data_IF_297692746576
#
_entry.id   IF_297692746576
#
_cell.length_a   1.000
_cell.length_b   1.000
_cell.length_c   1.000
_cell.angle_alpha   90.00
_cell.angle_beta   90.00
_cell.angle_gamma   90.00
#
_symmetry.space_group_name_H-M   'P 1'
#
loop_
_entity.id
_entity.type
_entity.pdbx_description
1 polymer ?
#
# COMPACT_ATOMS: atom_id res chain seq x y z
N UNK A 1 5.13 17.71 -27.01
CA UNK A 1 3.63 18.08 -26.20
C UNK A 1 3.03 16.88 -25.53
N UNK A 2 2.91 16.33 -24.89
CA UNK A 2 2.53 14.89 -24.62
C UNK A 2 0.96 15.55 -23.88
N UNK A 3 -0.03 15.17 -24.15
CA UNK A 3 -1.65 15.52 -23.72
C UNK A 3 -1.75 14.29 -23.07
N UNK A 4 -1.43 14.80 -21.47
CA UNK A 4 -1.80 14.42 -20.09
C UNK A 4 -3.59 14.35 -20.78
N UNK A 5 -4.08 13.41 -21.06
CA UNK A 5 -5.81 12.89 -20.84
C UNK A 5 -5.68 12.61 -19.35
N UNK A 6 -6.32 14.11 -18.48
CA UNK A 6 -6.67 14.24 -17.70
C UNK A 6 -7.69 13.00 -16.95
N UNK A 7 -7.16 11.53 -16.70
CA UNK A 7 -8.49 10.39 -16.77
C UNK A 7 -9.31 10.88 -15.71
N UNK A 8 -10.67 10.95 -15.98
CA UNK A 8 -11.78 11.55 -15.56
C UNK A 8 -12.17 10.42 -14.06
N UNK A 9 -11.84 10.63 -12.67
CA UNK A 9 -12.06 9.88 -11.94
C UNK A 9 -13.52 9.10 -11.77
N UNK A 10 -13.77 8.01 -11.08
CA UNK A 10 -15.31 7.79 -11.29
C UNK A 10 -16.13 9.60 -10.90
N UNK A 11 -17.14 9.17 -11.47
CA UNK A 11 -18.44 10.29 -11.10
C UNK A 11 -18.74 10.92 -9.44
N UNK A 12 -18.57 11.43 -8.89
CA UNK A 12 -18.30 12.11 -7.48
C UNK A 12 -16.84 12.14 -6.29
N UNK A 13 -16.06 11.51 -7.56
CA UNK A 13 -14.73 11.49 -6.80
C UNK A 13 -13.86 12.85 -7.08
N UNK A 14 -13.55 12.93 -5.89
CA UNK A 14 -12.71 14.56 -6.21
C UNK A 14 -11.07 14.05 -5.79
N UNK A 15 -9.91 14.17 -6.55
CA UNK A 15 -8.87 13.52 -6.35
C UNK A 15 -8.10 14.28 -5.24
N UNK A 16 -8.37 15.09 -4.46
CA UNK A 16 -7.65 16.08 -3.45
C UNK A 16 -8.42 15.34 -2.26
N UNK A 17 -9.73 15.24 -2.41
CA UNK A 17 -10.39 14.47 -1.06
C UNK A 17 -10.01 13.04 -1.22
N UNK A 18 -10.22 12.34 -2.08
CA UNK A 18 -9.35 11.00 -2.08
C UNK A 18 -8.04 10.68 -1.73
N UNK A 19 -6.93 11.60 -2.04
CA UNK A 19 -5.98 11.46 -1.38
C UNK A 19 -5.56 11.81 -0.42
N UNK A 20 -6.23 12.97 0.57
CA UNK A 20 -6.75 13.37 1.76
C UNK A 20 -7.42 11.98 2.57
N UNK A 21 -8.26 11.40 2.09
CA UNK A 21 -9.09 10.44 2.59
C UNK A 21 -8.02 9.16 2.62
N UNK A 22 -7.47 8.97 2.12
CA UNK A 22 -6.39 7.89 1.94
C UNK A 22 -5.04 7.90 2.50
N UNK A 23 -4.78 9.71 2.77
CA UNK A 23 -3.72 9.83 3.50
C UNK A 23 -3.75 9.68 5.00
N UNK A 24 -5.14 9.80 5.57
CA UNK A 24 -5.48 9.56 6.85
C UNK A 24 -5.57 7.52 7.05
N UNK A 25 -6.12 7.25 6.17
CA UNK A 25 -6.33 5.83 6.19
C UNK A 25 -4.75 4.82 6.64
N UNK A 26 -4.06 5.50 5.58
CA UNK A 26 -2.31 4.69 5.45
C UNK A 26 -1.96 5.12 6.70
N UNK A 27 -2.16 6.68 7.46
CA UNK A 27 -1.77 6.93 9.07
C UNK A 27 -2.25 5.93 9.87
N UNK A 28 -3.40 5.78 9.88
CA UNK A 28 -3.87 4.78 10.98
C UNK A 28 -3.14 3.65 10.49
N UNK A 29 -2.84 2.80 9.87
CA UNK A 29 -2.36 1.64 8.57
C UNK A 29 -0.98 1.40 9.68
N UNK A 30 -0.03 2.83 9.68
CA UNK A 30 0.92 2.96 10.02
C UNK A 30 1.12 2.69 11.74
N UNK A 31 0.06 3.19 12.09
CA UNK A 31 0.00 2.69 13.83
C UNK A 31 -0.13 1.51 14.05
N UNK A 32 -1.04 0.73 12.99
CA UNK A 32 -1.14 -0.69 13.56
C UNK A 32 0.17 -1.69 13.13
N UNK A 33 0.93 -0.80 11.84
CA UNK A 33 2.18 -2.07 12.10
C UNK A 33 3.05 -1.85 12.79
N UNK A 34 3.36 -0.59 13.07
CA UNK A 34 4.18 -0.14 14.51
C UNK A 34 3.58 -0.57 15.89
N UNK A 35 2.61 -0.64 15.73
CA UNK A 35 2.15 -1.00 17.61
C UNK A 35 2.51 -3.25 17.24
N UNK A 36 2.43 -3.77 16.05
CA UNK A 36 2.79 -4.84 16.01
C UNK A 36 4.28 -5.44 15.66
N UNK A 37 4.72 -4.12 14.94
CA UNK A 37 6.13 -4.30 14.89
C UNK A 37 7.31 -4.57 16.43
N UNK A 38 6.44 -3.63 17.40
CA UNK A 38 6.80 -3.53 18.76
C UNK A 38 6.99 -4.94 19.37
N UNK A 39 5.52 -5.60 19.29
CA UNK A 39 5.12 -6.41 19.84
C UNK A 39 6.20 -7.81 19.63
N UNK A 40 6.54 -7.73 18.71
CA UNK A 40 7.05 -9.20 17.76
C UNK A 40 9.01 -8.91 18.43
N UNK A 41 8.78 -7.93 19.52
CA UNK A 41 10.44 -7.43 19.71
C UNK A 41 10.35 -8.48 21.16
N UNK A 42 8.82 -8.98 21.74
CA UNK A 42 8.70 -9.51 22.78
C UNK A 42 8.73 -11.10 22.16
N UNK A 43 9.48 -12.23 23.03
CA UNK A 43 9.32 -13.49 22.92
C UNK A 43 7.88 -14.21 23.09
N UNK A 44 7.02 -13.79 23.84
CA UNK A 44 5.78 -13.99 24.08
C UNK A 44 4.89 -13.30 22.99
N UNK A 45 4.97 -11.97 22.71
CA UNK A 45 4.39 -11.60 21.73
C UNK A 45 4.10 -12.42 20.27
N UNK A 46 5.41 -12.51 20.14
CA UNK A 46 5.74 -13.50 18.16
C UNK A 46 4.74 -14.56 18.12
N UNK A 47 4.55 -15.40 19.61
CA UNK A 47 4.22 -16.65 18.88
C UNK A 47 2.31 -16.31 18.82
N UNK A 48 1.77 -15.19 19.35
CA UNK A 48 0.25 -14.54 19.38
C UNK A 48 0.59 -13.91 18.11
N UNK A 49 1.25 -13.33 17.15
CA UNK A 49 1.36 -12.71 15.80
C UNK A 49 1.24 -13.34 14.87
N UNK A 50 2.04 -14.31 14.80
CA UNK A 50 2.05 -15.07 13.60
C UNK A 50 0.65 -16.20 13.48
N UNK A 51 -0.34 -16.00 12.30
CA UNK A 51 -1.54 -16.78 11.81
C UNK A 51 -0.81 -18.08 11.37
N UNK A 52 0.22 -18.02 10.50
CA UNK A 52 0.87 -19.61 9.96
C UNK A 52 2.30 -19.58 10.15
N UNK A 53 2.45 -21.03 10.57
CA UNK A 53 4.09 -21.41 10.23
C UNK A 53 4.15 -21.51 8.83
N UNK A 54 3.69 -20.98 7.68
CA UNK A 54 4.36 -21.20 6.51
C UNK A 54 5.46 -20.47 6.41
N UNK A 55 6.77 -20.87 6.41
CA UNK A 55 7.94 -20.18 6.34
C UNK A 55 8.18 -19.22 4.91
N UNK A 56 7.43 -19.75 3.89
CA UNK A 56 7.54 -18.97 2.36
C UNK A 56 6.95 -18.19 2.05
N UNK A 57 5.41 -18.18 2.98
CA UNK A 57 4.31 -17.13 2.78
C UNK A 57 3.72 -17.24 4.28
N UNK A 58 4.56 -16.24 5.09
CA UNK A 58 4.30 -16.12 6.39
C UNK A 58 2.73 -14.35 6.23
N UNK A 59 1.72 -14.75 7.32
CA UNK A 59 0.79 -13.92 7.39
C UNK A 59 0.95 -13.85 9.13
N UNK A 60 0.92 -12.83 9.13
CA UNK A 60 0.84 -11.68 10.49
C UNK A 60 -0.76 -11.14 11.12
N UNK A 61 -1.03 -11.28 12.20
CA UNK A 61 -2.12 -10.18 12.72
C UNK A 61 -2.28 -9.26 12.02
N UNK A 62 -1.08 -8.01 12.16
CA UNK A 62 -0.71 -6.78 11.53
C UNK A 62 -1.04 -7.00 9.74
N UNK A 63 -0.49 -7.89 8.96
CA UNK A 63 -1.68 -8.00 7.43
C UNK A 63 -3.03 -7.56 7.80
N UNK A 64 -3.71 -8.88 8.72
CA UNK A 64 -4.99 -9.01 8.22
C UNK A 64 -6.10 -7.78 9.13
N UNK A 65 -5.32 -6.82 10.14
CA UNK A 65 -5.50 -5.99 10.43
C UNK A 65 -5.71 -4.81 9.88
N UNK A 66 -4.68 -4.69 9.02
CA UNK A 66 -4.16 -3.77 7.95
C UNK A 66 -5.04 -3.53 6.57
N UNK A 67 -5.41 -5.03 6.48
CA UNK A 67 -6.57 -4.88 5.35
C UNK A 67 -7.50 -4.76 5.35
N UNK A 68 -7.87 -5.27 6.60
CA UNK A 68 -8.88 -5.07 7.48
C UNK A 68 -10.01 -3.69 7.23
N UNK A 69 -9.16 -2.84 7.73
CA UNK A 69 -9.15 -1.19 8.19
C UNK A 69 -9.25 -0.93 6.86
N UNK A 70 -7.86 -1.06 5.95
CA UNK A 70 -8.04 -0.42 4.70
C UNK A 70 -9.30 -0.16 4.11
N UNK A 71 -9.84 -1.47 3.80
CA UNK A 71 -11.00 -2.51 2.97
C UNK A 71 -12.39 -1.42 3.88
N UNK A 72 -12.37 -1.19 5.06
CA UNK A 72 -13.02 -0.57 5.79
C UNK A 72 -13.68 0.43 5.61
N UNK A 73 -12.34 1.36 6.00
CA UNK A 73 -12.59 2.98 5.29
C UNK A 73 -12.74 3.13 3.92
N UNK A 74 -12.29 2.71 2.68
CA UNK A 74 -12.98 3.16 1.28
C UNK A 74 -14.02 2.71 1.04
N UNK A 75 -14.52 1.32 1.88
CA UNK A 75 -15.98 1.18 1.45
C UNK A 75 -16.86 1.81 2.10
N UNK A 76 -16.69 2.56 3.37
CA UNK A 76 -17.89 3.12 3.98
C UNK A 76 -17.69 4.45 3.67
N UNK A 77 -16.56 5.45 2.86
CA UNK A 77 -16.35 6.68 2.93
C UNK A 77 -16.62 6.53 1.22
N UNK A 78 -16.41 5.83 0.24
CA UNK A 78 -17.09 5.79 -1.12
C UNK A 78 -18.18 4.56 -1.04
N UNK A 79 -19.14 4.43 -0.17
CA UNK A 79 -20.15 3.41 -0.40
C UNK A 79 -20.95 3.84 -2.37
N UNK A 80 -20.98 4.34 -2.50
CA UNK A 80 -21.64 4.97 -4.31
C UNK A 80 -20.74 4.86 -5.08
N UNK A 81 -19.67 5.20 -5.19
CA UNK A 81 -18.80 4.68 -5.90
C UNK A 81 -18.58 3.10 -6.49
N UNK A 82 -18.73 3.43 -7.97
CA UNK A 82 -18.45 1.88 -8.74
C UNK A 82 -16.78 1.60 -8.81
N UNK A 83 -16.69 1.01 -7.98
CA UNK A 83 -15.05 0.11 -8.02
C UNK A 83 -15.08 -1.05 -7.02
N UNK A 84 -14.08 -1.71 -7.60
CA UNK A 84 -13.62 -2.76 -6.58
C UNK A 84 -12.54 -3.16 -5.82
N UNK A 85 -12.51 -3.84 -4.77
CA UNK A 85 -11.00 -4.20 -4.11
C UNK A 85 -10.35 -5.52 -4.21
N UNK A 86 -9.24 -5.33 -4.69
CA UNK A 86 -8.45 -6.56 -4.84
C UNK A 86 -7.30 -6.51 -3.75
N UNK A 87 -7.52 -7.57 -2.93
CA UNK A 87 -6.47 -7.59 -1.72
C UNK A 87 -5.61 -8.75 -1.76
N UNK A 88 -4.43 -8.87 -1.54
CA UNK A 88 -3.62 -9.98 -1.42
C UNK A 88 -4.10 -10.73 -0.46
N UNK A 89 -4.36 -10.79 0.91
CA UNK A 89 -5.58 -11.13 1.92
C UNK A 89 -6.53 -11.84 1.45
N UNK A 90 -7.08 -10.97 0.63
CA UNK A 90 -8.52 -12.07 0.06
C UNK A 90 -8.19 -12.71 -0.72
N UNK A 91 -7.50 -12.53 -1.88
CA UNK A 91 -7.04 -13.80 -3.09
C UNK A 91 -6.41 -14.96 -2.36
N UNK A 92 -5.15 -14.77 -1.23
CA UNK A 92 -5.12 -16.18 -0.42
C UNK A 92 -6.09 -16.90 -0.28
N UNK A 93 -7.06 -16.37 0.61
CA UNK A 93 -8.56 -17.14 1.19
C UNK A 93 -9.49 -17.36 0.13
N UNK A 94 -9.29 -16.85 -1.39
CA UNK A 94 -10.63 -17.23 -2.28
C UNK A 94 -9.90 -18.36 -3.12
N UNK A 95 -10.84 -19.29 -3.08
CA UNK A 95 -10.26 -20.43 -4.51
C UNK A 95 -11.27 -19.68 -5.68
N UNK A 96 -11.38 -18.49 -5.67
CA UNK A 96 -11.91 -17.73 -7.16
C UNK A 96 -10.97 -16.58 -7.52
N UNK A 97 -10.90 -16.73 -8.77
CA UNK A 97 -10.22 -16.02 -9.36
C UNK A 97 -10.69 -14.26 -9.70
N UNK A 98 -10.37 -13.65 -9.01
CA UNK A 98 -10.64 -12.39 -9.11
C UNK A 98 -10.91 -11.53 -10.44
N UNK A 99 -12.26 -12.08 -10.81
CA UNK A 99 -12.91 -11.03 -12.09
C UNK A 99 -13.84 -9.67 -11.62
N UNK A 100 -13.07 -8.46 -11.66
CA UNK A 100 -13.31 -7.63 -11.59
C UNK A 100 -14.63 -6.91 -12.92
N UNK A 101 -15.33 -6.53 -12.77
CA UNK A 101 -16.30 -6.30 -13.72
C UNK A 101 -16.24 -4.31 -13.43
N UNK A 102 -15.71 -3.74 -12.74
CA UNK A 102 -15.63 -2.09 -12.81
C UNK A 102 -14.16 -1.96 -13.38
N UNK A 103 -13.71 -0.88 -13.88
CA UNK A 103 -12.81 -0.44 -14.83
C UNK A 103 -12.35 -0.07 -13.45
N UNK A 104 -12.34 0.57 -12.29
CA UNK A 104 -11.62 1.09 -11.65
C UNK A 104 -11.83 0.21 -10.24
N UNK A 105 -10.27 -0.16 -10.19
CA UNK A 105 -9.62 -1.47 -9.08
C UNK A 105 -9.19 -0.34 -8.04
N UNK A 106 -8.81 -0.85 -6.77
CA UNK A 106 -8.36 -0.77 -5.89
C UNK A 106 -7.03 -2.30 -5.44
N UNK A 107 -6.04 -2.04 -5.43
CA UNK A 107 -4.94 -2.51 -5.33
C UNK A 107 -4.40 -2.69 -4.26
N UNK A 108 -4.43 -3.86 -2.89
CA UNK A 108 -3.89 -3.36 -1.82
C UNK A 108 -3.14 -4.76 -1.42
N UNK A 109 -1.77 -4.40 -1.13
CA UNK A 109 -0.68 -5.23 -0.53
C UNK A 109 -0.72 -4.60 1.28
N UNK A 110 -1.13 -5.14 1.99
CA UNK A 110 -1.21 -4.74 3.70
C UNK A 110 0.27 -4.87 4.09
N UNK A 111 1.00 -5.98 4.28
CA UNK A 111 2.44 -5.38 4.21
C UNK A 111 3.31 -6.40 3.25
N UNK A 112 3.64 -5.82 2.27
CA UNK A 112 4.89 -6.27 1.68
C UNK A 112 6.16 -6.21 2.39
N UNK A 113 6.99 -7.34 2.27
CA UNK A 113 7.84 -7.48 3.41
C UNK A 113 7.62 -8.47 4.79
N UNK A 114 6.35 -9.45 5.04
CA UNK A 114 6.19 -9.69 5.68
C UNK A 114 7.19 -10.63 6.44
N UNK A 115 7.98 -11.11 5.82
CA UNK A 115 9.55 -11.90 6.40
C UNK A 115 10.60 -10.59 7.08
N UNK A 116 10.63 -9.70 6.76
CA UNK A 116 11.41 -8.91 7.62
C UNK A 116 10.70 -8.00 8.18
N UNK A 117 9.57 -7.82 8.08
CA UNK A 117 8.88 -7.37 9.45
C UNK A 117 8.59 -8.31 10.74
N UNK A 118 8.77 -10.03 10.61
CA UNK A 118 8.70 -10.70 11.33
C UNK A 118 10.03 -10.78 12.01
N UNK A 119 11.10 -10.26 11.35
CA UNK A 119 12.47 -10.58 11.31
C UNK A 119 12.90 -8.80 12.10
N UNK A 120 12.25 -7.88 12.21
CA UNK A 120 12.45 -6.64 12.97
C UNK A 120 13.12 -5.80 11.96
N UNK A 121 13.76 -6.17 10.84
CA UNK A 121 14.70 -5.13 10.02
C UNK A 121 14.41 -3.85 9.64
N UNK A 122 12.80 -3.43 9.63
CA UNK A 122 11.97 -2.53 9.73
C UNK A 122 12.18 -2.16 8.21
N UNK A 123 12.44 -2.77 7.20
CA UNK A 123 11.88 -3.05 5.87
C UNK A 123 10.87 -3.56 5.30
N UNK A 124 9.54 -3.13 5.85
CA UNK A 124 8.27 -3.25 5.36
C UNK A 124 7.72 -2.25 4.63
N UNK A 125 6.30 -2.64 4.08
CA UNK A 125 5.70 -1.13 3.69
C UNK A 125 4.55 -1.73 3.74
N UNK A 126 3.22 -0.75 3.07
CA UNK A 126 1.78 -1.20 2.95
C UNK A 126 1.82 -0.59 1.36
N UNK A 127 1.13 -1.19 0.48
CA UNK A 127 0.91 -0.58 -0.92
C UNK A 127 -0.34 -0.71 -0.93
N UNK A 128 -1.09 0.74 -1.58
CA UNK A 128 -1.93 0.62 -2.07
C UNK A 128 -2.31 1.74 -4.06
N UNK A 129 -3.13 0.89 -4.52
CA UNK A 129 -2.97 1.64 -5.67
C UNK A 129 -4.52 1.76 -6.53
N UNK A 130 -4.92 2.51 -6.80
CA UNK A 130 -6.24 3.07 -7.77
C UNK A 130 -5.78 2.70 -9.45
N UNK A 131 -6.37 1.20 -9.99
CA UNK A 131 -5.91 1.25 -11.04
C UNK A 131 -7.47 1.33 -11.66
N UNK A 132 -7.35 2.01 -13.58
CA UNK A 132 -8.00 2.09 -13.92
C UNK A 132 -7.82 1.48 -15.18
N UNK A 133 -8.43 0.23 -15.55
CA UNK A 133 -7.93 -0.62 -17.04
C UNK A 133 -7.32 -1.49 -16.78
N UNK A 134 -6.82 -2.03 -15.04
CA UNK A 134 -5.45 -2.63 -15.12
C UNK A 134 -4.45 -1.66 -15.40
N UNK A 135 -4.44 -0.51 -14.98
CA UNK A 135 -2.97 0.08 -15.16
C UNK A 135 -2.93 0.92 -13.96
N UNK A 136 -2.03 1.25 -12.85
CA UNK A 136 -2.11 2.20 -11.75
C UNK A 136 -2.20 3.31 -12.48
N UNK A 137 -2.60 4.22 -11.68
CA UNK A 137 -3.10 5.72 -12.02
C UNK A 137 -2.72 6.34 -10.76
N UNK A 138 -3.60 6.15 -9.60
CA UNK A 138 -3.04 6.55 -7.71
C UNK A 138 -1.86 5.91 -7.35
N UNK A 139 -1.48 6.15 -6.63
CA UNK A 139 -0.75 5.30 -5.85
C UNK A 139 0.03 5.89 -4.55
N UNK A 140 0.11 4.73 -3.50
CA UNK A 140 0.45 5.19 -2.15
C UNK A 140 1.14 3.77 -1.26
N UNK A 141 2.26 4.26 -1.10
CA UNK A 141 3.71 3.56 -0.58
C UNK A 141 3.95 4.28 1.00
N UNK A 142 3.40 3.34 1.96
CA UNK A 142 3.53 3.73 3.41
C UNK A 142 4.68 3.07 3.82
N UNK A 143 6.24 3.36 4.26
CA UNK A 143 6.88 2.93 5.39
C UNK A 143 6.87 3.54 6.32
N UNK A 144 6.34 2.51 7.76
CA UNK A 144 6.09 3.41 8.54
C UNK A 144 6.82 3.16 9.63
N UNK A 145 7.84 2.77 9.98
CA UNK A 145 9.42 2.77 10.10
C UNK A 145 10.11 4.06 9.75
N UNK A 146 10.49 4.48 8.32
CA UNK A 146 10.94 5.59 8.09
C UNK A 146 10.06 6.95 8.52
N UNK A 147 8.70 6.95 8.60
CA UNK A 147 7.47 7.56 8.69
C UNK A 147 7.43 8.76 7.45
N UNK A 148 7.06 7.93 6.47
CA UNK A 148 7.10 8.09 4.85
C UNK A 148 5.81 7.88 3.94
N UNK A 149 5.27 8.61 3.62
CA UNK A 149 3.90 8.26 2.78
C UNK A 149 4.45 8.96 1.54
N UNK A 150 4.40 7.74 0.48
CA UNK A 150 5.39 8.39 -0.83
C UNK A 150 3.52 8.12 -1.63
N UNK A 151 3.11 9.25 -2.60
CA UNK A 151 2.20 9.46 -2.92
C UNK A 151 1.86 9.67 -4.54
N UNK A 152 1.37 9.12 -5.64
CA UNK A 152 1.13 9.63 -6.97
C UNK A 152 0.08 9.96 -7.10
N UNK A 153 -0.42 11.45 -8.19
CA UNK A 153 -1.71 11.28 -8.53
C UNK A 153 -2.31 10.84 -10.10
N UNK A 154 -0.57 10.22 -10.69
CA UNK A 154 -0.79 10.54 -11.61
C UNK A 154 0.06 11.27 -12.84
N UNK A 155 0.89 12.33 -11.93
CA UNK A 155 1.07 12.90 -13.15
C UNK A 155 2.54 13.48 -12.22
N UNK A 156 2.25 13.79 -10.54
CA UNK A 156 3.46 13.56 -10.24
C UNK A 156 3.78 12.86 -8.58
N UNK A 157 5.01 12.76 -7.74
CA UNK A 157 5.41 11.58 -7.37
C UNK A 157 5.54 12.61 -5.94
N UNK A 158 5.38 12.66 -4.55
CA UNK A 158 5.91 13.14 -3.48
C UNK A 158 5.85 12.04 -2.22
N UNK A 159 6.88 12.60 -1.48
CA UNK A 159 6.42 11.53 -0.40
C UNK A 159 6.50 12.95 0.86
N UNK A 160 5.64 12.53 1.84
CA UNK A 160 4.89 13.05 2.89
C UNK A 160 5.00 12.63 4.57
N UNK A 161 5.61 13.24 5.30
CA UNK A 161 5.47 12.85 6.24
C UNK A 161 4.61 13.05 7.91
N UNK A 162 4.77 12.23 8.60
CA UNK A 162 3.57 12.63 9.59
C UNK A 162 3.07 14.01 9.77
N UNK A 163 4.29 15.16 10.63
CA UNK A 163 4.58 16.21 10.74
C UNK A 163 4.19 17.49 9.43
N UNK A 164 3.94 16.78 8.63
CA UNK A 164 3.15 17.40 7.52
C UNK A 164 4.55 18.14 6.50
N UNK A 165 5.72 17.25 6.37
CA UNK A 165 7.17 17.76 5.78
C UNK A 165 6.20 17.21 4.52
N UNK A 166 6.72 17.74 3.18
CA UNK A 166 6.29 17.55 2.10
C UNK A 166 7.43 17.63 1.14
N UNK A 167 8.44 16.44 -0.06
CA UNK A 167 9.10 16.74 -0.87
C UNK A 167 8.58 15.98 -1.86
N UNK A 168 8.95 16.65 -3.36
CA UNK A 168 8.43 16.30 -4.90
C UNK A 168 9.77 15.12 -5.40
N UNK A 169 9.57 14.00 -5.58
CA UNK A 169 10.42 13.42 -6.03
C UNK A 169 10.46 13.76 -7.20
N UNK A 170 12.18 13.71 -8.07
CA UNK A 170 12.45 13.83 -9.07
C UNK A 170 12.77 12.91 -9.69
N UNK A 171 12.23 12.48 -11.35
CA UNK A 171 12.64 11.24 -11.50
C UNK A 171 13.79 11.48 -12.37
N UNK A 172 14.85 11.02 -12.33
CA UNK A 172 16.24 11.03 -12.57
C UNK A 172 16.10 10.58 -13.75
N UNK A 173 16.57 11.45 -15.55
CA UNK A 173 16.44 11.05 -16.75
C UNK A 173 17.74 10.74 -17.24
N UNK A 174 18.53 9.91 -16.00
CA UNK A 174 19.99 9.44 -16.46
C UNK A 174 19.49 7.85 -17.21
N UNK A 175 20.37 7.99 -18.89
CA UNK A 175 19.75 7.09 -19.87
C UNK A 175 21.14 6.08 -19.39
N UNK A 176 22.28 6.35 -18.75
CA UNK A 176 23.31 5.52 -18.30
C UNK A 176 23.49 4.45 -18.21
N UNK A 177 22.89 2.95 -17.98
CA UNK A 177 23.23 1.97 -17.89
C UNK A 177 23.87 1.63 -16.37
N UNK A 178 24.72 2.37 -16.39
CA UNK A 178 26.21 1.88 -15.63
C UNK A 178 25.99 3.20 -14.48
N UNK A 179 25.03 3.77 -14.36
CA UNK A 179 24.52 4.71 -13.57
C UNK A 179 23.51 4.43 -12.45
N UNK A 180 22.69 3.57 -13.23
CA UNK A 180 21.42 2.79 -12.87
C UNK A 180 21.86 2.04 -11.22
N UNK A 181 20.98 2.42 -10.37
CA UNK A 181 20.80 1.63 -9.17
C UNK A 181 19.53 0.32 -9.17
N UNK A 182 19.88 -0.81 -9.71
CA UNK A 182 18.88 -2.16 -9.28
C UNK A 182 19.11 -2.22 -7.61
N UNK A 183 17.20 -2.05 -7.95
CA UNK A 183 16.97 -3.14 -6.40
C UNK A 183 16.41 -4.03 -6.79
N UNK A 184 16.69 -5.12 -6.27
CA UNK A 184 16.04 -6.57 -6.30
C UNK A 184 15.63 -6.95 -5.13
N UNK A 185 14.56 -8.10 -5.19
CA UNK A 185 14.73 -8.57 -3.47
C UNK A 185 15.32 -9.85 -2.92
N UNK A 186 16.06 -9.67 -1.98
CA UNK A 186 16.79 -10.53 -0.89
C UNK A 186 16.88 -12.09 -1.71
N UNK A 187 16.76 -12.61 -2.54
CA UNK A 187 17.18 -14.36 -2.19
C UNK A 187 17.88 -14.69 -1.30
N UNK A 188 17.30 -15.48 -0.39
CA UNK A 188 17.64 -16.22 0.88
C UNK A 188 17.93 -17.22 0.34
#
# INVERSE_FOLDING_TARGET
>A
MTFHLMLKLPSGVDINNLIGDIRIFSWQAADILLYYSKLLEDSDGRSNILKNNNEEDPVTLADLKVNEIIIKRINEKYKNINWDILSEENVKTSSNIFDSKSEWVWVLDPLDGTKDFIQGTGNYAMHLALNYKQKPYIGFVLIPEKNQLWITDGGKTWCEKRDGSKYESILSNNKNLQEMTLVTSKIM
#
